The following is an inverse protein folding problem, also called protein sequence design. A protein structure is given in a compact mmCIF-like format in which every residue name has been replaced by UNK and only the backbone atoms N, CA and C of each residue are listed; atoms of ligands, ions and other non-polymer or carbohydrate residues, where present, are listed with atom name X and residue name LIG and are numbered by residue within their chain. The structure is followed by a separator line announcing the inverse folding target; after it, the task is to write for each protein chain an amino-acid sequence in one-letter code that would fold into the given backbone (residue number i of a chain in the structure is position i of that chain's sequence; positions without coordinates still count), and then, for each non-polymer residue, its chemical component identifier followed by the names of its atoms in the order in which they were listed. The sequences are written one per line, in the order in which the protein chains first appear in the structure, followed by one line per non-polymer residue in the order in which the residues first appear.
data_IF_907724177397
#
_entry.id   IF_907724177397
#
_cell.length_a   1.000
_cell.length_b   1.000
_cell.length_c   1.000
_cell.angle_alpha   90.00
_cell.angle_beta   90.00
_cell.angle_gamma   90.00
#
_symmetry.space_group_name_H-M   'P 1'
#
loop_
_entity.id
_entity.type
_entity.pdbx_description
1 polymer ?
#
# COMPACT_ATOMS: atom_id res chain seq x y z
N UNK A 1 10.96 2.47 -6.79
CA UNK A 1 9.75 1.51 -6.45
C UNK A 1 9.92 0.51 -7.28
N UNK A 2 10.23 -0.16 -6.86
CA UNK A 2 10.48 -1.71 -7.64
C UNK A 2 9.52 -2.56 -6.73
N UNK A 3 9.23 -3.95 -8.12
CA UNK A 3 8.52 -5.23 -7.23
C UNK A 3 9.51 -6.00 -6.10
N UNK A 4 9.02 -6.39 -5.54
CA UNK A 4 9.21 -6.78 -4.33
C UNK A 4 9.67 -6.02 -3.17
N UNK A 5 9.84 -4.57 -3.07
CA UNK A 5 9.89 -3.55 -2.24
C UNK A 5 9.02 -3.78 -1.66
N UNK A 6 9.29 -3.57 0.03
CA UNK A 6 8.76 -3.93 0.85
C UNK A 6 8.91 -2.60 2.09
N UNK A 7 7.93 -1.49 2.11
CA UNK A 7 7.78 -0.54 2.94
C UNK A 7 6.35 0.04 3.57
N UNK A 8 6.63 0.73 4.66
CA UNK A 8 5.44 1.50 4.98
C UNK A 8 5.09 2.51 4.54
N UNK A 9 3.56 2.10 4.59
CA UNK A 9 2.93 3.89 3.69
C UNK A 9 1.65 3.90 5.00
N UNK A 10 1.14 5.22 4.21
CA UNK A 10 0.10 5.39 5.01
C UNK A 10 -0.77 5.96 3.70
N UNK A 11 -1.93 5.31 4.32
CA UNK A 11 -3.36 4.92 3.48
C UNK A 11 -4.13 6.81 3.94
N UNK A 12 -4.09 7.11 2.92
CA UNK A 12 -4.84 8.94 2.82
C UNK A 12 -6.07 8.66 2.71
N UNK A 13 -6.80 8.07 1.75
CA UNK A 13 -8.10 7.66 1.33
C UNK A 13 -8.31 6.70 0.66
N UNK A 14 -9.74 6.37 0.70
CA UNK A 14 -10.54 4.80 -0.37
C UNK A 14 -10.53 5.32 -1.54
N UNK A 15 -10.03 4.04 -2.53
CA UNK A 15 -11.17 4.37 -3.94
C UNK A 15 -12.15 3.89 -4.34
N UNK A 16 -12.65 4.62 -4.87
CA UNK A 16 -13.97 3.87 -5.23
C UNK A 16 -14.72 2.44 -5.55
N UNK A 17 -13.37 1.22 -5.19
CA UNK A 17 -13.79 0.10 -5.42
C UNK A 17 -13.59 -0.61 -3.45
N UNK A 18 -12.98 0.51 -3.00
CA UNK A 18 -13.16 0.16 -1.42
C UNK A 18 -11.52 -0.10 -1.12
N UNK A 19 -10.78 -0.06 -2.44
CA UNK A 19 -9.12 -0.11 -2.46
C UNK A 19 -8.35 1.42 -1.09
N UNK A 20 -7.33 0.81 -0.58
CA UNK A 20 -6.92 1.53 -0.07
C UNK A 20 -6.16 2.43 -0.94
N UNK A 21 -5.97 4.25 -0.80
CA UNK A 21 -5.12 4.55 -1.33
C UNK A 21 -3.57 5.45 -0.81
N UNK A 22 -2.70 4.75 -1.34
CA UNK A 22 -1.41 5.79 -0.34
C UNK A 22 -0.58 6.84 -1.37
N UNK A 23 -0.27 7.53 -0.94
CA UNK A 23 0.49 8.39 -1.70
C UNK A 23 1.88 8.12 -1.49
N UNK A 24 2.83 8.29 -2.27
CA UNK A 24 4.14 7.93 -1.83
C UNK A 24 5.16 9.78 -2.64
N UNK A 25 6.48 9.16 -2.22
CA UNK A 25 7.18 10.76 -2.66
C UNK A 25 7.37 10.62 -4.39
N UNK A 26 7.20 11.88 -4.71
CA UNK A 26 7.04 11.96 -5.94
C UNK A 26 6.24 11.96 -6.66
N UNK A 27 5.00 11.51 -6.21
CA UNK A 27 3.65 11.33 -7.03
C UNK A 27 2.96 10.16 -7.80
N UNK A 28 3.84 9.03 -6.85
CA UNK A 28 2.95 7.62 -6.97
C UNK A 28 2.10 7.64 -6.21
N UNK A 29 1.17 6.76 -6.99
CA UNK A 29 -0.07 6.48 -6.37
C UNK A 29 0.04 4.80 -6.09
N UNK A 30 -0.17 4.14 -4.67
CA UNK A 30 0.03 3.06 -4.09
C UNK A 30 -1.30 2.79 -4.12
N UNK A 31 -2.15 1.60 -5.05
CA UNK A 31 -3.22 0.87 -4.32
C UNK A 31 -3.37 -0.38 -3.30
N UNK A 32 -3.21 -0.36 -2.59
CA UNK A 32 -3.44 -1.22 -1.65
C UNK A 32 -4.73 -1.63 -1.31
N UNK A 33 -4.73 -3.06 -1.69
CA UNK A 33 -6.31 -3.57 -1.15
C UNK A 33 -6.67 -4.09 0.36
N UNK A 34 -7.83 -3.69 0.95
CA UNK A 34 -8.23 -3.57 2.28
C UNK A 34 -7.61 -2.67 3.19
N UNK A 35 -7.18 -1.43 2.68
CA UNK A 35 -6.27 -0.60 3.40
C UNK A 35 -7.21 0.10 3.99
N UNK A 36 -7.24 0.76 4.89
CA UNK A 36 -8.38 2.23 5.13
C UNK A 36 -7.63 3.57 5.58
N UNK A 37 -8.66 4.57 5.06
CA UNK A 37 -7.56 5.95 5.54
C UNK A 37 -7.27 5.95 7.06
N UNK A 38 -6.27 6.48 7.07
CA UNK A 38 -5.31 6.65 8.24
C UNK A 38 -4.57 5.14 8.82
N UNK A 39 -4.46 4.05 8.64
CA UNK A 39 -3.59 2.89 8.23
C UNK A 39 -2.31 3.45 8.09
N UNK A 40 -1.63 3.13 8.91
CA UNK A 40 -0.09 2.99 8.33
C UNK A 40 0.62 1.44 8.25
N UNK A 41 0.19 0.56 7.10
CA UNK A 41 0.61 -1.14 6.82
C UNK A 41 1.48 -0.49 6.48
N UNK A 42 2.73 -1.63 6.65
CA UNK A 42 3.81 -2.39 5.83
C UNK A 42 3.09 -2.99 4.75
N UNK A 43 3.47 -2.69 3.38
CA UNK A 43 3.07 -3.25 2.41
C UNK A 43 4.43 -3.45 1.43
N UNK A 44 4.06 -4.77 0.96
CA UNK A 44 5.09 -5.40 -0.32
C UNK A 44 4.83 -4.83 -1.66
N UNK A 45 5.71 -4.28 -2.82
CA UNK A 45 4.76 -3.79 -3.78
C UNK A 45 4.85 -5.09 -5.01
N UNK A 46 3.87 -5.58 -5.38
CA UNK A 46 3.98 -6.54 -5.95
C UNK A 46 4.12 -6.33 -7.84
N UNK A 47 3.09 -5.00 -8.38
CA UNK A 47 3.52 -4.92 -9.78
C UNK A 47 3.50 -3.44 -9.71
N UNK A 48 4.38 -2.52 -10.17
CA UNK A 48 4.92 -1.38 -10.96
C UNK A 48 4.11 -0.89 -12.12
N UNK A 49 3.56 0.07 -12.29
CA UNK A 49 3.43 0.37 -13.93
C UNK A 49 4.05 2.08 -13.77
N UNK A 50 3.57 2.81 -14.69
CA UNK A 50 4.35 4.52 -15.00
C UNK A 50 3.92 4.81 -13.89
N UNK A 51 2.73 5.28 -12.98
CA UNK A 51 2.90 6.18 -12.14
C UNK A 51 2.05 5.68 -10.31
N UNK A 52 1.88 4.09 -11.05
CA UNK A 52 0.80 3.60 -10.26
C UNK A 52 1.64 2.84 -9.61
N UNK A 53 1.71 2.13 -8.29
CA UNK A 53 1.89 0.76 -7.90
C UNK A 53 0.54 -0.40 -6.94
N UNK A 54 0.52 -1.23 -7.46
CA UNK A 54 -0.15 -2.03 -6.68
C UNK A 54 0.70 -2.88 -5.57
N UNK A 55 0.11 -3.27 -4.21
CA UNK A 55 0.78 -3.59 -3.04
C UNK A 55 -0.09 -4.33 -2.08
N UNK A 56 0.72 -5.11 -1.59
CA UNK A 56 -0.44 -5.90 -0.85
C UNK A 56 0.18 -5.86 0.72
N UNK A 57 -0.85 -5.59 2.24
CA UNK A 57 -0.62 -5.88 2.92
C UNK A 57 0.77 -6.70 3.47
N UNK A 58 1.29 -6.70 3.82
CA UNK A 58 2.67 -7.96 4.44
C UNK A 58 2.11 -7.94 5.74
N UNK A 59 1.09 -9.64 6.22
CA UNK A 59 0.97 -9.19 7.93
C UNK A 59 2.74 -10.10 8.23
N UNK A 60 2.81 -8.37 9.21
CA UNK A 60 3.46 -8.43 10.36
C UNK A 60 3.03 -9.76 11.61
N UNK A 61 3.30 -10.76 11.28
CA UNK A 61 3.27 -12.29 12.36
C UNK A 61 2.97 -11.07 13.92
N UNK A 62 1.92 -10.38 14.25
CA UNK A 62 1.79 -9.83 15.30
C UNK A 62 0.61 -10.21 15.63
N UNK A 63 -0.27 -11.59 15.35
CA UNK A 63 -0.80 -12.28 16.11
C UNK A 63 -0.48 -13.82 16.32
N UNK A 64 0.94 -13.38 17.25
CA UNK A 64 1.08 -14.61 18.02
C UNK A 64 1.46 -14.44 19.50
N UNK A 65 0.23 -14.27 20.40
CA UNK A 65 0.50 -14.39 21.61
C UNK A 65 0.36 -12.89 22.50
#
# INVERSE_FOLDING_TARGET
MDEGEVRDVTIETTGDQGDGIAKVERGYVVIVPDGQPGDEPTVEIEQVQENVAFASIVENDSQAL
#
